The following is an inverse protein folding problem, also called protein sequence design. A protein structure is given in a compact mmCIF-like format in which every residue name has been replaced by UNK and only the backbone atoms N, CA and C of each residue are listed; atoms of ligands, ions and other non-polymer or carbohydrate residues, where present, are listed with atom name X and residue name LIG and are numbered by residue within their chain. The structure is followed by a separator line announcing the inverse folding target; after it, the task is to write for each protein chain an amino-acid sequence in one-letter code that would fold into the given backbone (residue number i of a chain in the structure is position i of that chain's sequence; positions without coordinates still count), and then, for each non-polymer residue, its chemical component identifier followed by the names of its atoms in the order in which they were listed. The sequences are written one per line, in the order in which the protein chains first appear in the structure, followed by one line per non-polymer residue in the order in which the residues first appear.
data_IF_696167082184
#
_entry.id   IF_696167082184
#
_cell.length_a   1.000
_cell.length_b   1.000
_cell.length_c   1.000
_cell.angle_alpha   90.00
_cell.angle_beta   90.00
_cell.angle_gamma   90.00
#
_symmetry.space_group_name_H-M   'P 1'
#
loop_
_entity.id
_entity.type
_entity.pdbx_description
1 polymer ?
#
# COMPACT_ATOMS: atom_id res chain seq x y z
N UNK A 1 -20.79 3.09 9.63
CA UNK A 1 -20.33 4.03 9.55
C UNK A 1 -19.20 4.66 8.25
N UNK A 2 -19.33 5.76 7.94
CA UNK A 2 -18.86 6.50 6.24
C UNK A 2 -17.25 6.17 6.40
N UNK A 3 -16.77 5.70 5.71
CA UNK A 3 -15.19 5.49 5.14
C UNK A 3 -14.86 6.83 4.73
N UNK A 4 -14.02 7.53 5.79
CA UNK A 4 -13.40 8.98 4.96
C UNK A 4 -12.52 8.55 4.19
N UNK A 5 -12.46 9.58 2.90
CA UNK A 5 -11.65 9.75 1.98
C UNK A 5 -10.92 10.69 2.15
N UNK A 6 -9.62 10.62 1.54
CA UNK A 6 -8.52 11.46 1.79
C UNK A 6 -8.23 11.87 0.59
N UNK A 7 -8.00 13.26 0.46
CA UNK A 7 -7.30 13.08 -1.18
C UNK A 7 -6.01 14.04 -0.74
N UNK A 8 -5.99 14.83 -0.33
CA UNK A 8 -5.02 15.71 0.49
C UNK A 8 -3.84 15.18 1.82
N UNK A 9 -2.69 14.57 0.84
CA UNK A 9 -1.73 13.81 1.72
C UNK A 9 -0.52 14.90 2.67
N UNK A 10 -0.54 16.80 2.10
CA UNK A 10 0.33 16.98 3.49
C UNK A 10 -0.32 17.32 4.50
N UNK A 11 -1.26 17.59 4.96
CA UNK A 11 -2.07 17.70 6.42
C UNK A 11 -1.17 16.42 7.15
N UNK A 12 -1.57 16.78 8.60
CA UNK A 12 -1.20 15.90 9.45
C UNK A 12 -2.13 15.05 9.87
N UNK A 13 -2.45 14.07 10.69
CA UNK A 13 -3.36 13.67 11.30
C UNK A 13 -4.14 14.13 12.48
N UNK A 14 -5.23 14.98 12.27
CA UNK A 14 -5.95 15.06 13.67
C UNK A 14 -6.32 13.72 14.34
N UNK A 15 -6.40 13.79 15.56
CA UNK A 15 -6.55 12.90 16.61
C UNK A 15 -8.36 12.28 16.76
N UNK A 16 -9.27 13.17 16.15
CA UNK A 16 -10.62 12.69 15.76
C UNK A 16 -10.77 12.01 14.85
N UNK A 17 -9.82 11.63 14.25
CA UNK A 17 -9.19 10.08 13.33
C UNK A 17 -9.09 8.91 14.12
N UNK A 18 -8.37 9.02 15.52
CA UNK A 18 -8.11 7.76 15.95
C UNK A 18 -9.04 6.95 15.95
N UNK A 19 -8.54 5.40 15.50
CA UNK A 19 -9.44 4.14 15.65
C UNK A 19 -10.20 4.28 14.63
N UNK A 20 -10.23 5.54 13.36
CA UNK A 20 -11.45 4.95 12.32
C UNK A 20 -10.67 4.63 11.12
N UNK A 21 -11.08 3.96 10.37
CA UNK A 21 -10.68 3.46 8.96
C UNK A 21 -11.16 4.72 7.84
N UNK A 22 -9.98 5.20 7.89
CA UNK A 22 -9.58 6.22 6.39
C UNK A 22 -9.08 5.65 4.81
N UNK A 23 -9.79 6.40 4.31
CA UNK A 23 -8.96 5.77 2.97
C UNK A 23 -8.23 7.26 2.30
N UNK A 24 -7.24 6.62 1.70
CA UNK A 24 -6.05 7.84 1.74
C UNK A 24 -5.70 7.45 0.25
N UNK A 25 -5.85 8.41 -0.54
CA UNK A 25 -5.50 8.43 -2.46
C UNK A 25 -3.74 8.84 -2.20
N UNK A 26 -3.09 7.40 -2.63
CA UNK A 26 -2.15 7.56 -3.27
C UNK A 26 -1.47 7.94 -4.38
N UNK A 27 -2.34 8.95 -5.34
CA UNK A 27 -2.81 9.14 -6.51
C UNK A 27 -2.60 8.09 -7.76
N UNK A 28 -3.23 6.79 -7.69
CA UNK A 28 -3.78 6.02 -8.13
C UNK A 28 -5.15 5.29 -7.72
N UNK A 29 -4.97 4.26 -6.72
CA UNK A 29 -5.53 3.78 -5.76
C UNK A 29 -5.78 4.63 -3.90
N UNK A 30 -6.88 4.32 -3.70
CA UNK A 30 -7.69 5.00 -2.56
C UNK A 30 -7.08 3.67 -1.67
N UNK A 31 -5.98 3.68 -0.72
CA UNK A 31 -5.30 2.58 0.16
C UNK A 31 -6.03 3.20 1.81
N UNK A 32 -6.54 1.67 1.91
CA UNK A 32 -7.28 1.76 3.41
C UNK A 32 -6.15 1.57 4.24
N UNK A 33 -6.32 2.48 5.39
CA UNK A 33 -5.60 2.86 6.65
C UNK A 33 -6.59 2.64 7.95
N UNK A 34 -6.32 1.85 8.88
CA UNK A 34 -6.36 2.09 10.16
C UNK A 34 -5.65 2.96 10.85
N UNK A 35 -6.07 4.10 11.59
CA UNK A 35 -5.70 5.03 12.15
C UNK A 35 -5.63 4.89 13.63
N UNK A 36 -4.16 4.54 14.32
CA UNK A 36 -3.99 4.30 15.85
C UNK A 36 -3.47 5.95 15.82
N UNK A 37 -3.71 5.53 17.94
CA UNK A 37 -2.70 7.56 18.39
C UNK A 37 -1.48 7.52 17.97
N UNK A 38 -0.52 6.85 17.82
CA UNK A 38 0.87 6.98 17.28
C UNK A 38 0.99 7.38 16.02
N UNK A 39 0.07 7.60 15.31
CA UNK A 39 -0.21 8.33 13.60
C UNK A 39 -0.29 9.31 14.08
N UNK A 40 -1.03 9.82 15.21
CA UNK A 40 -1.02 11.67 15.30
C UNK A 40 -0.54 11.97 15.02
N UNK A 41 -0.41 13.55 14.34
CA UNK A 41 0.57 14.82 13.98
C UNK A 41 1.61 14.06 12.87
N UNK A 42 1.64 12.73 12.34
CA UNK A 42 2.08 12.52 10.82
C UNK A 42 1.98 13.04 9.58
N UNK A 43 2.55 13.15 8.91
CA UNK A 43 1.25 13.69 7.78
C UNK A 43 0.26 11.97 7.16
N UNK A 44 -0.66 12.27 6.79
CA UNK A 44 -1.70 11.47 5.87
C UNK A 44 -0.75 10.34 4.65
N UNK A 45 -0.17 11.41 3.95
CA UNK A 45 0.76 10.97 2.97
C UNK A 45 2.15 9.90 3.10
N UNK A 46 2.53 9.81 4.80
CA UNK A 46 3.16 9.13 4.86
C UNK A 46 2.61 7.35 4.83
N UNK A 47 1.78 7.36 5.11
CA UNK A 47 1.07 5.89 4.70
C UNK A 47 0.14 5.35 4.11
N UNK A 48 0.11 6.34 2.62
CA UNK A 48 -0.32 5.96 1.35
C UNK A 48 1.00 6.35 0.21
N UNK A 49 1.93 4.85 0.28
CA UNK A 49 2.90 4.85 -0.79
C UNK A 49 2.32 4.76 -2.22
N UNK A 50 3.07 5.48 -3.18
CA UNK A 50 2.67 5.62 -4.59
C UNK A 50 3.40 5.31 -5.61
N UNK A 51 4.36 4.04 -4.90
CA UNK A 51 5.78 3.91 -5.81
C UNK A 51 5.52 2.25 -5.08
N UNK A 52 5.96 1.11 -5.97
CA UNK A 52 5.82 -0.57 -5.41
C UNK A 52 7.14 -0.13 -5.25
N UNK A 53 7.45 -0.86 -3.96
CA UNK A 53 8.53 -0.94 -3.36
C UNK A 53 9.60 -2.08 -3.96
N UNK A 54 10.53 -1.34 -4.37
CA UNK A 54 11.57 -2.16 -5.47
C UNK A 54 11.88 -3.21 -4.42
N UNK A 55 12.30 -4.63 -5.08
CA UNK A 55 12.93 -5.18 -4.57
C UNK A 55 14.13 -5.48 -4.95
N UNK A 56 14.98 -5.63 -3.78
CA UNK A 56 16.18 -5.43 -3.72
C UNK A 56 16.57 -6.52 -5.29
N UNK A 57 17.28 -6.32 -6.02
CA UNK A 57 18.23 -6.94 -7.41
C UNK A 57 18.53 -8.05 -6.85
N UNK A 58 17.75 -9.15 -5.86
CA UNK A 58 18.78 -10.50 -5.92
C UNK A 58 19.15 -11.12 -7.35
N UNK A 59 20.33 -11.06 -7.22
CA UNK A 59 21.59 -11.47 -8.19
C UNK A 59 21.43 -12.76 -8.06
N UNK A 60 20.84 -13.69 -8.86
CA UNK A 60 20.80 -15.14 -9.16
C UNK A 60 19.22 -16.06 -8.52
N UNK A 61 18.41 -16.56 -9.82
CA UNK A 61 18.29 -17.39 -10.27
C UNK A 61 17.54 -17.14 -11.43
N UNK A 62 18.18 -17.91 -12.07
CA UNK A 62 17.33 -18.13 -14.18
C UNK A 62 16.08 -19.17 -14.10
N UNK A 63 15.18 -18.49 -15.01
CA UNK A 63 14.74 -19.64 -15.89
C UNK A 63 14.92 -20.99 -15.82
N UNK A 64 13.43 -21.13 -15.10
CA UNK A 64 12.77 -22.25 -15.72
C UNK A 64 12.10 -22.55 -16.56
N UNK A 65 11.68 -22.11 -17.69
CA UNK A 65 10.61 -22.77 -18.53
C UNK A 65 10.70 -24.70 -18.73
N UNK A 66 10.20 -25.64 -17.82
CA UNK A 66 10.30 -26.18 -18.22
C UNK A 66 9.22 -26.85 -19.56
N UNK A 67 9.68 -26.70 -20.67
CA UNK A 67 9.18 -27.51 -21.46
C UNK A 67 9.34 -28.91 -21.34
N UNK A 68 8.11 -29.75 -21.21
CA UNK A 68 8.38 -30.78 -21.63
C UNK A 68 6.87 -31.69 -21.44
N UNK A 69 6.02 -32.34 -21.55
CA UNK A 69 5.04 -32.95 -21.46
C UNK A 69 4.58 -33.72 -23.02
N UNK A 70 5.46 -34.28 -23.78
CA UNK A 70 5.25 -35.26 -24.48
C UNK A 70 4.74 -36.60 -24.27
N UNK A 71 3.94 -37.06 -24.22
CA UNK A 71 3.48 -38.34 -23.70
C UNK A 71 2.29 -38.54 -24.68
N UNK A 72 1.81 -39.42 -25.72
CA UNK A 72 2.35 -40.47 -26.58
C UNK A 72 1.63 -41.25 -24.96
N UNK A 73 0.09 -41.48 -25.25
CA UNK A 73 -0.34 -42.83 -25.80
C UNK A 73 -1.77 -42.99 -26.07
#
# INVERSE_FOLDING_TARGET
ESCRKIWSRRPPIPPELVDRSVQIYNGKTPVRCKITEGKVGHKSGEFAFARKRKLPRTEGRGRREGKGAARAS
#
